data_IF_311526739281
#
_entry.id   IF_311526739281
#
_cell.length_a   1.000
_cell.length_b   1.000
_cell.length_c   1.000
_cell.angle_alpha   90.00
_cell.angle_beta   90.00
_cell.angle_gamma   90.00
#
_symmetry.space_group_name_H-M   'P 1'
#
loop_
_entity.id
_entity.type
_entity.pdbx_description
1 polymer ?
#
# COMPACT_ATOMS: atom_id res chain seq x y z
N UNK A 1 45.84 15.93 40.20
CA UNK A 1 45.42 14.97 40.10
C UNK A 1 43.61 14.87 39.52
N UNK A 2 42.81 14.62 38.38
CA UNK A 2 41.75 14.41 37.93
C UNK A 2 40.71 13.43 37.64
N UNK A 3 40.10 13.08 38.61
CA UNK A 3 39.25 11.29 38.32
C UNK A 3 38.37 11.62 36.54
N UNK A 4 38.96 10.90 35.91
CA UNK A 4 37.75 10.69 34.52
C UNK A 4 36.59 9.94 34.75
N UNK A 5 35.49 10.25 35.04
CA UNK A 5 34.30 9.08 35.36
C UNK A 5 33.57 8.45 34.39
N UNK A 6 33.73 7.42 34.23
CA UNK A 6 33.30 6.18 33.05
C UNK A 6 31.74 6.26 32.45
N UNK A 7 31.49 6.19 31.77
CA UNK A 7 30.50 6.27 31.27
C UNK A 7 29.66 5.37 31.15
N UNK A 8 29.10 4.29 32.05
CA UNK A 8 27.92 3.29 32.04
C UNK A 8 26.62 3.55 31.74
N UNK A 9 26.29 5.06 30.93
CA UNK A 9 24.49 5.19 30.64
C UNK A 9 24.38 4.25 28.83
N UNK A 10 25.54 4.12 28.39
CA UNK A 10 25.18 3.05 26.86
C UNK A 10 24.68 2.17 26.54
N UNK A 11 24.50 1.20 27.64
CA UNK A 11 24.39 0.15 27.50
C UNK A 11 23.24 -0.24 27.45
N UNK A 12 22.13 0.06 28.11
CA UNK A 12 20.37 0.29 27.84
C UNK A 12 19.80 0.66 27.06
N UNK A 13 20.29 1.56 25.82
CA UNK A 13 19.58 2.31 24.84
C UNK A 13 19.43 0.66 23.80
N UNK A 14 20.65 0.45 23.71
CA UNK A 14 20.46 -0.61 22.14
C UNK A 14 19.62 -1.66 22.34
N UNK A 15 19.04 -2.21 23.23
CA UNK A 15 18.29 -2.97 23.25
C UNK A 15 17.02 -2.62 22.41
N UNK A 16 16.37 -1.75 22.92
CA UNK A 16 15.58 -0.90 22.38
C UNK A 16 15.65 -0.99 20.95
N UNK A 17 16.74 -0.43 20.63
CA UNK A 17 16.63 -0.03 18.89
C UNK A 17 16.74 -1.77 18.14
N UNK A 18 17.28 -2.19 18.19
CA UNK A 18 16.75 -4.12 17.79
C UNK A 18 15.73 -4.77 17.69
N UNK A 19 14.78 -4.43 19.09
CA UNK A 19 13.58 -4.75 19.12
C UNK A 19 12.38 -4.01 17.84
N UNK A 20 12.95 -2.87 18.09
CA UNK A 20 12.01 -1.87 16.72
C UNK A 20 12.26 -2.08 15.43
N UNK A 21 13.63 -2.44 15.36
CA UNK A 21 13.51 -3.20 13.28
C UNK A 21 13.01 -4.26 13.26
N UNK A 22 13.29 -4.89 14.36
CA UNK A 22 12.37 -6.45 14.57
C UNK A 22 11.07 -6.26 14.02
N UNK A 23 10.32 -5.28 15.14
CA UNK A 23 8.46 -5.01 14.96
C UNK A 23 8.77 -4.28 13.81
N UNK A 24 9.51 -3.53 12.79
CA UNK A 24 9.31 -3.01 11.87
C UNK A 24 8.99 -4.36 10.69
N UNK A 25 10.37 -5.25 10.60
CA UNK A 25 9.91 -6.04 9.29
C UNK A 25 8.98 -6.71 8.91
N UNK A 26 8.12 -7.38 10.55
CA UNK A 26 6.97 -8.16 10.79
C UNK A 26 6.02 -7.36 10.43
N UNK A 27 5.91 -6.11 10.85
CA UNK A 27 4.71 -5.07 10.42
C UNK A 27 4.79 -4.75 8.78
N UNK A 28 5.91 -4.68 8.31
CA UNK A 28 6.00 -4.69 7.05
C UNK A 28 5.28 -5.94 5.79
N UNK A 29 5.74 -7.34 6.62
CA UNK A 29 5.25 -8.49 6.39
C UNK A 29 3.99 -8.27 6.59
N UNK A 30 2.98 -8.17 7.62
CA UNK A 30 1.57 -8.43 7.71
C UNK A 30 0.96 -7.36 7.39
N UNK A 31 1.14 -6.35 7.17
CA UNK A 31 0.83 -4.79 6.20
C UNK A 31 0.98 -5.83 4.54
N UNK A 32 1.59 -5.89 4.24
CA UNK A 32 1.44 -6.82 3.18
C UNK A 32 0.41 -7.66 2.96
N UNK A 33 0.21 -8.82 3.40
CA UNK A 33 -0.93 -9.57 3.54
C UNK A 33 -2.45 -9.11 3.97
N UNK A 34 -2.43 -7.44 4.95
CA UNK A 34 -3.25 -6.82 4.77
C UNK A 34 -3.75 -6.32 3.56
N UNK A 35 -3.14 -5.88 2.80
CA UNK A 35 -3.45 -5.26 1.27
C UNK A 35 -3.45 -6.17 0.58
N UNK A 36 -3.02 -7.26 0.33
CA UNK A 36 -3.62 -8.93 -0.62
C UNK A 36 -4.79 -8.86 0.02
N UNK A 37 -5.61 -8.91 1.61
CA UNK A 37 -6.80 -9.33 1.34
C UNK A 37 -7.70 -8.31 1.40
N UNK A 38 -7.29 -7.20 1.22
CA UNK A 38 -8.29 -6.19 0.44
C UNK A 38 -8.37 -5.84 -0.59
N UNK A 39 -7.09 -6.00 -1.64
CA UNK A 39 -7.66 -6.29 -3.21
C UNK A 39 -7.75 -7.47 -3.28
N UNK A 40 -7.95 -8.60 -2.85
CA UNK A 40 -8.87 -9.70 -3.17
C UNK A 40 -10.36 -9.67 -2.77
N UNK A 41 -10.86 -8.85 -1.57
CA UNK A 41 -11.93 -8.50 -1.52
C UNK A 41 -12.58 -7.64 -2.32
N UNK A 42 -11.91 -6.63 -3.03
CA UNK A 42 -12.44 -5.46 -4.13
C UNK A 42 -12.52 -6.38 -5.31
N UNK A 43 -11.98 -7.82 -5.72
CA UNK A 43 -12.11 -8.28 -6.64
C UNK A 43 -13.10 -9.07 -6.50
N UNK A 44 -13.44 -9.98 -5.32
CA UNK A 44 -14.23 -10.70 -5.01
C UNK A 44 -15.92 -9.83 -5.29
N UNK A 45 -16.15 -8.26 -4.61
CA UNK A 45 -16.93 -7.88 -4.70
C UNK A 45 -16.98 -6.78 -6.81
N UNK A 46 -15.69 -6.97 -7.24
CA UNK A 46 -16.07 -6.74 -8.60
C UNK A 46 -16.38 -7.64 -9.66
N UNK A 47 -16.34 -9.06 -8.79
CA UNK A 47 -16.77 -9.82 -9.92
C UNK A 47 -18.15 -10.39 -9.82
N UNK A 48 -18.62 -10.65 -8.49
CA UNK A 48 -19.33 -10.71 -7.73
C UNK A 48 -20.12 -10.13 -6.82
N UNK A 49 -20.49 -9.29 -7.59
CA UNK A 49 -21.63 -7.95 -6.09
C UNK A 49 -22.73 -8.44 -5.64
N UNK A 50 -23.00 -9.15 -5.97
CA UNK A 50 -24.79 -10.36 -5.48
C UNK A 50 -24.12 -10.93 -4.14
N UNK A 51 -23.19 -11.94 -4.38
CA UNK A 51 -22.55 -12.82 -3.27
C UNK A 51 -21.49 -11.75 -2.43
N UNK A 52 -20.85 -10.59 -3.15
CA UNK A 52 -19.99 -9.73 -2.24
C UNK A 52 -20.20 -8.69 -1.91
N UNK A 53 -21.45 -8.51 -1.50
CA UNK A 53 -21.97 -6.76 -1.52
C UNK A 53 -21.35 -6.02 -1.13
N UNK A 54 -20.38 -6.49 0.00
CA UNK A 54 -19.71 -5.18 0.20
C UNK A 54 -18.30 -5.15 0.09
N UNK A 55 -17.48 -4.02 -0.74
CA UNK A 55 -15.58 -3.97 -1.42
C UNK A 55 -14.71 -3.62 0.00
N UNK A 56 -15.50 -3.19 1.41
CA UNK A 56 -14.70 -2.99 2.59
C UNK A 56 -14.52 -4.12 3.75
N UNK A 57 -13.49 -4.35 3.87
CA UNK A 57 -13.22 -4.99 5.60
C UNK A 57 -13.05 -4.07 6.62
N UNK A 58 -13.74 -4.51 8.34
CA UNK A 58 -13.29 -3.76 9.02
C UNK A 58 -12.39 -3.76 9.45
N UNK A 59 -11.79 -2.80 10.18
CA UNK A 59 -10.32 -2.72 11.10
C UNK A 59 -9.83 -3.77 11.72
N UNK A 60 -11.12 -4.22 12.76
CA UNK A 60 -11.01 -5.14 13.73
C UNK A 60 -10.97 -5.96 13.30
N UNK A 61 -11.69 -6.40 11.97
CA UNK A 61 -11.69 -7.87 11.36
C UNK A 61 -10.65 -8.65 10.75
N UNK A 62 -9.72 -7.52 9.89
CA UNK A 62 -8.51 -7.27 9.61
C UNK A 62 -7.36 -7.66 10.27
N UNK A 63 -7.27 -7.28 11.48
CA UNK A 63 -6.98 -6.89 12.68
C UNK A 63 -6.30 -8.49 13.27
N UNK A 64 -7.63 -9.39 14.00
CA UNK A 64 -8.01 -10.57 13.79
C UNK A 64 -7.17 -11.87 13.36
N UNK A 65 -7.30 -11.04 12.06
CA UNK A 65 -7.03 -12.00 10.93
C UNK A 65 -5.79 -11.89 10.06
N UNK A 66 -5.17 -10.84 10.55
CA UNK A 66 -3.78 -10.66 10.43
C UNK A 66 -2.72 -11.20 11.13
N UNK A 67 -3.36 -10.92 12.58
CA UNK A 67 -2.73 -11.41 13.96
C UNK A 67 -2.89 -12.80 14.52
N UNK A 68 -3.58 -13.53 13.88
CA UNK A 68 -3.65 -14.69 14.45
C UNK A 68 -2.96 -15.40 14.91
N UNK A 69 -1.60 -15.43 14.77
CA UNK A 69 -0.57 -16.24 15.01
C UNK A 69 0.15 -15.45 16.15
N UNK A 70 -0.39 -14.46 16.47
CA UNK A 70 0.51 -13.42 17.63
C UNK A 70 -0.50 -13.21 19.01
N UNK A 71 0.01 -14.11 20.20
CA UNK A 71 -1.03 -14.44 21.37
C UNK A 71 -0.62 -13.53 22.41
N UNK A 72 0.12 -12.83 22.00
CA UNK A 72 0.55 -11.67 23.19
C UNK A 72 0.30 -10.29 23.01
N UNK A 73 -1.24 -10.47 24.15
CA UNK A 73 -1.44 -8.85 23.63
C UNK A 73 -0.81 -7.34 23.82
N UNK A 74 0.13 -7.51 24.52
CA UNK A 74 1.25 -6.08 24.31
C UNK A 74 1.77 -6.40 22.59
N UNK A 75 2.57 -6.95 22.29
CA UNK A 75 2.81 -7.36 21.00
C UNK A 75 2.11 -7.27 20.10
N UNK A 76 0.44 -7.80 20.11
CA UNK A 76 -0.13 -7.86 19.34
C UNK A 76 -0.52 -6.03 18.89
N UNK A 77 -0.85 -5.37 19.58
CA UNK A 77 -1.32 -4.37 19.84
C UNK A 77 -0.41 -3.36 19.33
N UNK A 78 1.53 -3.38 19.58
CA UNK A 78 2.13 -2.73 18.75
C UNK A 78 2.48 -3.16 17.43
N UNK A 79 2.55 -4.44 17.18
CA UNK A 79 2.66 -4.94 15.60
C UNK A 79 1.68 -3.90 14.54
N UNK A 80 0.19 -4.42 15.23
CA UNK A 80 -0.74 -3.90 14.92
C UNK A 80 -0.70 -2.20 14.46
N UNK A 81 -0.23 -1.42 15.37
CA UNK A 81 0.21 0.11 14.89
C UNK A 81 0.86 0.00 14.14
N UNK A 82 1.82 -0.61 13.86
CA UNK A 82 2.93 -0.38 12.98
C UNK A 82 2.18 -0.60 11.65
N UNK A 83 1.32 -1.34 11.29
CA UNK A 83 0.51 -2.55 10.77
C UNK A 83 -0.37 -1.08 9.92
N UNK A 84 -1.14 -0.99 10.62
CA UNK A 84 -2.30 0.14 10.51
C UNK A 84 -1.68 1.20 9.87
N UNK A 85 -0.50 1.83 10.14
CA UNK A 85 0.49 3.44 9.83
C UNK A 85 0.60 2.93 8.07
N UNK A 86 1.23 1.56 7.71
CA UNK A 86 1.61 1.14 6.67
C UNK A 86 0.42 1.22 5.94
N UNK A 87 -0.77 0.46 6.20
CA UNK A 87 -2.36 0.31 5.50
C UNK A 87 -2.63 1.57 5.20
N UNK A 88 -2.77 2.56 6.30
CA UNK A 88 -3.65 3.68 6.22
C UNK A 88 -2.51 4.84 5.30
N UNK A 89 -1.24 4.97 5.11
CA UNK A 89 -0.28 5.21 4.50
C UNK A 89 -0.80 4.92 2.95
N UNK A 90 -0.87 3.73 2.53
CA UNK A 90 -1.04 3.41 1.46
C UNK A 90 -1.96 4.13 0.68
N UNK A 91 -1.69 4.44 -0.77
CA UNK A 91 -2.63 5.61 -1.57
C UNK A 91 -3.48 4.56 -2.31
N UNK A 92 -3.81 3.45 -2.20
CA UNK A 92 -4.41 2.38 -2.98
C UNK A 92 -5.34 1.99 -2.00
N UNK A 93 -5.33 2.66 -0.53
CA UNK A 93 -6.76 2.45 0.95
C UNK A 93 -7.13 3.22 0.97
N UNK A 94 -8.20 3.39 0.70
CA UNK A 94 -9.58 4.06 1.70
C UNK A 94 -10.16 4.14 2.86
N UNK A 95 -10.12 5.22 3.38
CA UNK A 95 -10.68 4.58 5.31
C UNK A 95 -11.88 5.54 5.21
N UNK A 96 -12.45 5.04 5.86
CA UNK A 96 -13.87 5.83 6.61
C UNK A 96 -14.18 4.96 7.60
N UNK A 97 -15.36 5.08 8.39
CA UNK A 97 -16.07 5.12 9.78
C UNK A 97 -17.75 4.58 8.93
N UNK A 98 -18.04 3.58 9.29
CA UNK A 98 -19.32 3.12 9.10
C UNK A 98 -20.26 2.17 10.35
N UNK A 99 -20.99 2.76 10.30
CA UNK A 99 -22.25 1.90 11.28
C UNK A 99 -22.27 0.53 10.18
N UNK A 100 -21.86 -0.42 11.34
CA UNK A 100 -21.99 -2.12 10.80
C UNK A 100 -23.84 -2.57 11.21
N UNK A 101 -23.74 -3.28 10.35
CA UNK A 101 -25.21 -4.36 10.53
C UNK A 101 -25.81 -4.26 11.63
N UNK A 102 -24.78 -4.41 12.59
CA UNK A 102 -25.41 -4.42 14.12
C UNK A 102 -25.65 -3.10 14.59
N UNK A 103 -25.18 -1.96 14.52
CA UNK A 103 -25.57 -0.45 14.95
C UNK A 103 -23.87 -0.26 15.55
N UNK A 104 -23.21 -1.54 15.74
CA UNK A 104 -21.85 -0.76 15.55
C UNK A 104 -20.76 0.19 14.77
N UNK A 105 -20.24 1.14 15.34
CA UNK A 105 -19.88 1.88 14.77
C UNK A 105 -18.26 1.85 14.15
N UNK A 106 -17.77 1.27 13.42
CA UNK A 106 -16.60 0.36 13.05
C UNK A 106 -15.54 1.32 12.06
N UNK A 107 -14.67 1.64 11.79
CA UNK A 107 -13.83 1.90 11.01
C UNK A 107 -13.32 1.01 9.69
N UNK A 108 -13.50 1.32 8.74
CA UNK A 108 -13.39 0.65 7.19
C UNK A 108 -12.21 0.93 6.53
N UNK A 109 -11.90 -0.59 5.62
CA UNK A 109 -10.63 0.13 5.00
C UNK A 109 -11.28 -0.91 3.51
N UNK A 110 -11.34 0.00 2.49
CA UNK A 110 -11.40 -0.20 1.13
C UNK A 110 -10.02 -0.47 0.49
N UNK A 111 -10.15 -1.26 -0.64
CA UNK A 111 -8.85 -1.30 -1.95
C UNK A 111 -9.48 -0.42 -2.86
N UNK A 112 -9.26 0.53 -3.58
CA UNK A 112 -8.73 1.40 -4.31
C UNK A 112 -8.68 1.34 -5.73
N UNK A 113 -7.50 0.54 -5.10
CA UNK A 113 -5.93 0.47 -6.26
C UNK A 113 -6.72 -0.81 -7.64
N UNK A 114 -5.73 -0.46 -8.64
CA UNK A 114 -6.43 -1.66 -9.57
C UNK A 114 -6.61 -3.15 -8.96
N UNK A 115 -8.23 -3.73 -9.88
CA UNK A 115 -8.59 -4.82 -9.09
C UNK A 115 -8.48 -5.41 -10.63
N UNK A 116 -8.06 -7.14 -10.44
CA UNK A 116 -8.02 -7.96 -11.36
C UNK A 116 -9.15 -8.43 -11.54
N UNK A 117 -10.04 -8.21 -12.71
CA UNK A 117 -11.21 -8.63 -13.28
C UNK A 117 -10.53 -9.79 -14.45
N UNK A 118 -11.05 -11.25 -13.95
CA UNK A 118 -10.54 -12.28 -14.37
C UNK A 118 -12.11 -12.64 -15.12
N UNK A 119 -12.31 -11.78 -16.50
CA UNK A 119 -13.35 -12.29 -17.33
C UNK A 119 -12.51 -12.21 -18.74
N UNK A 120 -12.92 -13.42 -19.35
CA UNK A 120 -12.45 -14.54 -20.16
C UNK A 120 -12.48 -14.06 -21.36
N UNK A 121 -11.25 -13.37 -22.35
CA UNK A 121 -11.40 -13.08 -23.55
C UNK A 121 -11.07 -11.21 -23.49
N UNK A 122 -10.15 -10.71 -23.57
CA UNK A 122 -9.52 -9.23 -24.04
C UNK A 122 -9.76 -8.04 -23.10
N UNK A 123 -8.72 -8.05 -21.97
CA UNK A 123 -8.09 -6.69 -22.21
C UNK A 123 -7.04 -6.90 -20.96
N UNK A 124 -5.58 -6.94 -21.27
CA UNK A 124 -4.96 -6.27 -20.98
C UNK A 124 -5.28 -5.13 -20.26
N UNK A 125 -5.69 -4.86 -18.98
CA UNK A 125 -5.49 -3.82 -18.14
C UNK A 125 -4.32 -3.90 -17.34
N UNK A 126 -3.22 -3.74 -17.67
CA UNK A 126 -2.38 -3.41 -16.92
C UNK A 126 -2.36 -2.15 -16.96
N UNK A 127 -2.02 -1.80 -15.81
CA UNK A 127 -2.12 -0.27 -15.16
C UNK A 127 -0.81 0.04 -15.86
N UNK A 128 -1.25 1.19 -16.18
CA UNK A 128 0.33 1.84 -17.02
C UNK A 128 1.38 2.50 -15.77
N UNK A 129 2.18 1.15 -16.14
CA UNK A 129 3.54 1.49 -15.83
C UNK A 129 4.25 1.75 -16.98
N UNK A 130 4.69 3.17 -16.58
CA UNK A 130 5.10 3.75 -17.92
C UNK A 130 6.59 3.49 -17.84
N UNK A 131 5.95 2.50 -19.62
CA UNK A 131 7.35 2.43 -19.97
C UNK A 131 8.33 3.39 -20.09
N UNK A 132 9.97 3.27 -19.47
CA UNK A 132 10.60 4.23 -19.52
C UNK A 132 11.43 3.81 -21.08
N UNK A 133 11.20 4.47 -22.13
CA UNK A 133 11.74 4.05 -23.32
C UNK A 133 13.07 4.23 -23.14
N UNK A 134 13.99 3.77 -23.00
CA UNK A 134 15.44 4.17 -23.48
C UNK A 134 16.21 4.30 -24.91
N UNK A 135 16.58 5.42 -24.84
CA UNK A 135 16.02 5.84 -26.50
C UNK A 135 18.05 5.08 -27.17
N UNK A 136 18.09 4.16 -28.22
CA UNK A 136 19.28 3.46 -28.49
C UNK A 136 19.25 2.24 -29.05
N UNK A 137 18.62 2.13 -30.16
CA UNK A 137 19.12 1.06 -31.40
C UNK A 137 18.03 1.54 -32.50
N UNK A 138 18.79 1.57 -33.46
CA UNK A 138 17.75 1.70 -34.67
C UNK A 138 18.30 0.13 -35.07
N UNK A 139 17.04 -0.29 -35.88
CA UNK A 139 16.61 -1.27 -36.46
C UNK A 139 15.20 -1.10 -37.25
N UNK A 140 15.74 -0.74 -38.71
CA UNK A 140 14.99 -0.16 -40.02
C UNK A 140 14.26 -1.58 -40.20
N UNK A 141 12.75 -1.34 -40.12
CA UNK A 141 11.85 -2.07 -41.21
C UNK A 141 10.34 -1.48 -40.93
N UNK A 142 10.25 -1.23 -42.49
CA UNK A 142 9.18 -0.63 -42.66
C UNK A 142 8.04 -1.07 -42.25
N UNK A 143 6.94 -0.11 -42.27
CA UNK A 143 5.41 -0.41 -42.20
C UNK A 143 4.45 1.25 -42.66
N UNK A 144 4.35 1.50 -43.72
CA UNK A 144 3.52 2.51 -44.02
C UNK A 144 2.30 2.65 -42.97
N UNK A 145 1.88 4.07 -42.54
CA UNK A 145 -0.02 4.43 -42.54
C UNK A 145 0.26 5.63 -41.12
N UNK A 146 -0.26 6.63 -41.87
CA UNK A 146 -0.91 7.75 -41.70
C UNK A 146 -0.28 8.55 -40.47
N UNK A 147 -0.06 9.83 -41.06
CA UNK A 147 0.09 10.99 -40.82
C UNK A 147 -0.85 11.56 -39.63
N UNK A 148 -0.28 11.96 -38.82
CA UNK A 148 -1.28 13.11 -38.03
C UNK A 148 0.28 13.61 -36.75
N UNK A 149 0.53 15.00 -37.38
CA UNK A 149 1.00 15.90 -37.04
C UNK A 149 0.81 16.06 -35.98
N UNK A 150 1.44 15.80 -35.05
CA UNK A 150 1.23 16.08 -33.32
C UNK A 150 2.27 17.62 -33.21
N UNK A 151 1.53 18.54 -32.97
CA UNK A 151 2.41 20.07 -33.15
C UNK A 151 3.05 19.50 -31.67
N UNK A 152 4.06 20.55 -32.00
CA UNK A 152 4.95 20.54 -30.77
C UNK A 152 4.52 21.59 -29.92
N UNK A 153 4.00 21.35 -28.62
CA UNK A 153 3.42 23.00 -27.81
C UNK A 153 4.63 22.77 -26.63
N UNK A 154 5.31 24.17 -26.88
CA UNK A 154 6.18 24.47 -25.94
C UNK A 154 5.54 25.12 -25.00
N UNK A 155 6.11 24.61 -23.31
CA UNK A 155 5.77 25.40 -22.76
C UNK A 155 6.56 26.74 -21.96
N UNK A 156 6.12 27.89 -22.34
CA UNK A 156 6.82 28.85 -21.97
C UNK A 156 6.57 28.80 -20.64
N UNK A 157 7.85 28.78 -19.78
CA UNK A 157 8.43 28.84 -18.22
C UNK A 157 8.05 29.94 -17.95
N UNK A 158 6.95 31.19 -17.77
CA UNK A 158 7.06 32.75 -17.25
C UNK A 158 7.97 32.09 -15.68
N UNK A 159 9.02 32.48 -15.34
CA UNK A 159 9.58 33.42 -13.85
C UNK A 159 9.34 34.76 -13.40
N UNK A 160 9.83 34.60 -12.30
CA UNK A 160 8.87 35.37 -11.17
C UNK A 160 8.86 36.70 -11.02
N UNK A 161 7.89 37.19 -10.04
CA UNK A 161 7.24 38.10 -9.62
C UNK A 161 8.46 38.24 -8.46
N UNK A 162 9.21 39.22 -8.47
CA UNK A 162 9.77 40.36 -7.14
C UNK A 162 8.84 41.26 -6.46
#
# INVERSE_FOLDING_TARGET
MRPQTITITAAYGQRTISKRRSTSTQAKHLAGVALDKLATQASLHAQDPVGYPEPLISMVALRDDVLRDEFRAQERNRIWTAVQKLVEGNANVRTMVREGRTGDVSRMWEWIGAVYRIEGGSAHQSPAVGKITTPGRLDDSMSSGSGLEIGKRKWEESRPYY
#
